data_IF_771213586757
#
_entry.id   IF_771213586757
#
_cell.length_a   1.000
_cell.length_b   1.000
_cell.length_c   1.000
_cell.angle_alpha   90.00
_cell.angle_beta   90.00
_cell.angle_gamma   90.00
#
_symmetry.space_group_name_H-M   'P 1'
#
loop_
_entity.id
_entity.type
_entity.pdbx_description
1 polymer ?
#
# COMPACT_ATOMS: atom_id res chain seq x y z
N UNK A 1 -18.05 -44.99 56.17
CA UNK A 1 -17.23 -44.52 55.27
C UNK A 1 -17.62 -44.79 53.89
N UNK A 2 -18.20 -43.06 53.44
CA UNK A 2 -18.73 -42.91 52.01
C UNK A 2 -18.89 -41.36 51.62
N UNK A 3 -17.69 -40.48 51.85
CA UNK A 3 -18.56 -39.01 52.10
C UNK A 3 -17.18 -38.49 50.95
N UNK A 4 -15.55 -39.16 50.92
CA UNK A 4 -14.33 -38.78 50.33
C UNK A 4 -14.52 -38.58 49.10
N UNK A 5 -15.64 -39.59 48.42
CA UNK A 5 -15.50 -39.64 46.60
C UNK A 5 -16.30 -39.14 45.96
N UNK A 6 -17.60 -38.17 46.53
CA UNK A 6 -17.96 -37.73 45.91
C UNK A 6 -17.45 -36.09 45.48
N UNK A 7 -16.70 -35.23 46.65
CA UNK A 7 -15.96 -34.15 46.19
C UNK A 7 -14.81 -34.26 44.80
N UNK A 8 -14.31 -35.37 44.85
CA UNK A 8 -13.23 -35.69 43.63
C UNK A 8 -13.93 -35.37 42.49
N UNK A 9 -15.23 -36.31 42.52
CA UNK A 9 -15.72 -36.41 41.07
C UNK A 9 -16.52 -35.04 40.71
N UNK A 10 -16.49 -34.31 41.22
CA UNK A 10 -17.34 -33.28 41.62
C UNK A 10 -16.56 -32.33 40.83
N UNK A 11 -15.08 -32.11 41.07
CA UNK A 11 -13.89 -31.18 40.43
C UNK A 11 -12.84 -32.08 39.43
N UNK A 12 -12.98 -32.90 39.03
CA UNK A 12 -13.13 -34.20 38.35
C UNK A 12 -13.92 -33.39 36.63
N UNK A 13 -15.18 -33.34 37.34
CA UNK A 13 -16.35 -32.92 36.34
C UNK A 13 -16.03 -31.50 36.06
N UNK A 14 -15.87 -30.22 37.22
CA UNK A 14 -15.69 -28.86 36.76
C UNK A 14 -14.61 -28.30 35.89
N UNK A 15 -12.98 -29.47 36.03
CA UNK A 15 -11.87 -29.47 35.30
C UNK A 15 -12.02 -29.90 33.47
N UNK A 16 -13.06 -31.10 33.45
CA UNK A 16 -13.21 -31.21 32.59
C UNK A 16 -14.09 -29.89 32.08
N UNK A 17 -14.95 -29.65 32.39
CA UNK A 17 -16.21 -28.49 31.89
C UNK A 17 -15.20 -27.15 31.59
N UNK A 18 -13.93 -27.10 32.19
CA UNK A 18 -13.05 -25.98 31.91
C UNK A 18 -12.35 -26.11 30.96
N UNK A 19 -12.08 -27.36 30.53
CA UNK A 19 -10.98 -27.82 29.64
C UNK A 19 -11.87 -27.49 28.14
N UNK A 20 -13.12 -27.98 28.23
CA UNK A 20 -14.16 -28.14 27.05
C UNK A 20 -14.33 -26.42 26.59
N UNK A 21 -14.30 -25.80 27.64
CA UNK A 21 -14.68 -24.52 27.50
C UNK A 21 -13.56 -23.81 26.81
N UNK A 22 -12.57 -23.99 26.96
CA UNK A 22 -11.02 -23.64 26.33
C UNK A 22 -10.78 -24.22 25.23
N UNK A 23 -11.27 -25.20 24.68
CA UNK A 23 -11.11 -25.79 23.36
C UNK A 23 -12.21 -24.85 22.42
N UNK A 24 -13.37 -24.52 23.13
CA UNK A 24 -14.30 -24.32 22.57
C UNK A 24 -13.96 -22.86 21.90
N UNK A 25 -13.28 -21.91 22.93
CA UNK A 25 -13.01 -20.44 22.57
C UNK A 25 -11.74 -20.24 21.84
N UNK A 26 -10.67 -21.56 21.84
CA UNK A 26 -10.04 -21.51 20.85
C UNK A 26 -10.16 -21.64 19.65
N UNK A 27 -11.29 -22.70 19.32
CA UNK A 27 -12.27 -23.08 17.85
C UNK A 27 -12.99 -21.94 17.38
N UNK A 28 -13.33 -20.98 18.09
CA UNK A 28 -14.13 -19.60 17.85
C UNK A 28 -13.15 -18.88 17.64
N UNK A 29 -12.05 -18.74 18.13
CA UNK A 29 -11.17 -17.71 17.38
C UNK A 29 -9.58 -18.30 16.18
N UNK A 30 -9.82 -19.43 16.11
CA UNK A 30 -9.72 -20.21 14.90
C UNK A 30 -10.91 -20.26 13.93
N UNK A 31 -12.04 -20.00 14.32
CA UNK A 31 -12.77 -19.58 13.11
C UNK A 31 -12.89 -18.70 12.64
N UNK A 32 -13.01 -17.32 13.84
CA UNK A 32 -12.67 -16.41 13.68
C UNK A 32 -11.90 -15.43 12.83
N UNK A 33 -10.49 -16.16 13.26
CA UNK A 33 -9.39 -15.92 12.19
C UNK A 33 -9.11 -16.44 10.64
N UNK A 34 -9.53 -17.64 10.93
CA UNK A 34 -10.38 -18.14 9.80
C UNK A 34 -11.20 -17.54 8.99
N UNK A 35 -12.43 -16.85 9.37
CA UNK A 35 -13.17 -15.92 8.76
C UNK A 35 -12.55 -14.81 8.22
N UNK A 36 -11.53 -14.24 8.99
CA UNK A 36 -11.16 -12.62 9.07
C UNK A 36 -10.12 -12.83 7.80
N UNK A 37 -9.52 -14.27 7.59
CA UNK A 37 -8.75 -14.94 6.79
C UNK A 37 -9.63 -14.99 5.07
N UNK A 38 -10.17 -15.64 5.20
CA UNK A 38 -11.57 -15.79 3.74
C UNK A 38 -12.15 -14.66 4.11
N UNK A 39 -12.13 -13.87 4.73
CA UNK A 39 -12.96 -12.24 4.31
C UNK A 39 -11.89 -11.75 3.45
N UNK A 40 -10.37 -11.42 4.00
CA UNK A 40 -9.57 -10.74 3.01
C UNK A 40 -9.85 -11.89 1.86
N UNK A 41 -9.61 -13.28 1.38
CA UNK A 41 -9.80 -14.09 0.40
C UNK A 41 -11.03 -13.96 -0.23
N UNK A 42 -11.84 -13.37 0.03
CA UNK A 42 -12.93 -13.28 -0.24
C UNK A 42 -13.27 -11.90 -1.08
N UNK A 43 -13.15 -10.73 -0.48
CA UNK A 43 -12.44 -9.60 -1.02
C UNK A 43 -11.03 -9.86 -2.12
N UNK A 44 -10.44 -10.60 -2.35
CA UNK A 44 -9.65 -11.11 -3.73
C UNK A 44 -10.46 -11.53 -4.54
N UNK A 45 -12.14 -11.95 -4.46
CA UNK A 45 -12.72 -12.78 -5.80
C UNK A 45 -14.26 -11.89 -6.10
N UNK A 46 -14.35 -10.56 -5.45
CA UNK A 46 -15.59 -9.96 -5.52
C UNK A 46 -15.50 -8.55 -6.12
N UNK A 47 -14.51 -8.12 -7.62
CA UNK A 47 -15.14 -7.78 -8.42
C UNK A 47 -13.93 -7.36 -9.79
N UNK A 48 -14.07 -7.95 -10.71
CA UNK A 48 -13.01 -7.41 -11.16
C UNK A 48 -12.64 -5.81 -11.39
N UNK A 49 -12.02 -5.69 -10.12
CA UNK A 49 -11.56 -4.19 -9.77
C UNK A 49 -11.38 -3.96 -11.46
N UNK A 50 -12.12 -2.63 -11.53
CA UNK A 50 -11.84 -2.18 -13.10
C UNK A 50 -10.93 -1.64 -13.43
N UNK A 51 -9.61 -2.74 -13.98
CA UNK A 51 -8.72 -2.23 -14.50
C UNK A 51 -8.57 -1.35 -15.20
N UNK A 52 -9.75 -1.10 -16.43
CA UNK A 52 -10.05 -0.16 -17.35
C UNK A 52 -9.72 0.97 -16.97
N UNK A 53 -10.45 1.09 -15.55
CA UNK A 53 -10.50 2.71 -14.65
C UNK A 53 -9.26 3.50 -14.33
N UNK A 54 -8.37 2.51 -13.45
CA UNK A 54 -6.93 2.51 -13.10
C UNK A 54 -6.03 2.57 -14.15
N UNK A 55 -6.06 1.81 -15.18
CA UNK A 55 -4.91 1.70 -15.84
C UNK A 55 -4.65 2.83 -17.23
N UNK A 56 -3.17 3.28 -16.62
CA UNK A 56 -2.77 4.29 -17.36
C UNK A 56 -1.57 3.97 -18.14
N UNK A 57 -1.10 3.79 -19.36
CA UNK A 57 0.17 4.01 -20.15
C UNK A 57 0.18 4.68 -20.36
N UNK A 58 1.41 5.30 -19.61
CA UNK A 58 1.91 6.76 -19.97
C UNK A 58 3.66 6.44 -20.99
N UNK A 59 3.83 7.14 -21.97
CA UNK A 59 5.25 6.89 -22.36
C UNK A 59 6.17 8.06 -21.81
N UNK A 60 5.40 9.58 -21.52
CA UNK A 60 6.15 10.64 -21.16
C UNK A 60 5.06 11.17 -19.59
N UNK A 61 6.36 11.46 -18.59
CA UNK A 61 5.58 12.34 -17.85
C UNK A 61 4.73 13.44 -18.10
N UNK A 62 5.03 13.87 -18.91
CA UNK A 62 4.19 14.84 -19.38
C UNK A 62 2.98 15.13 -20.12
N UNK A 63 2.62 14.03 -20.78
CA UNK A 63 1.44 13.28 -20.83
C UNK A 63 0.38 13.49 -19.91
N UNK A 64 1.11 13.12 -18.33
CA UNK A 64 -0.04 13.39 -17.21
C UNK A 64 -0.81 14.32 -17.08
N UNK A 65 -0.24 15.75 -17.21
CA UNK A 65 -0.74 17.09 -17.34
C UNK A 65 -1.92 16.83 -18.19
N UNK A 66 -1.97 16.12 -19.65
CA UNK A 66 -3.18 15.99 -19.91
C UNK A 66 -4.22 14.66 -19.80
N UNK A 67 -3.91 14.47 -18.63
CA UNK A 67 -4.81 13.41 -18.23
C UNK A 67 -6.01 13.94 -17.85
N UNK A 68 -7.04 13.90 -18.23
CA UNK A 68 -8.31 14.38 -17.29
C UNK A 68 -9.20 13.63 -16.19
N UNK A 69 -8.73 13.81 -14.93
CA UNK A 69 -8.65 13.40 -13.45
C UNK A 69 -10.26 12.55 -13.28
N UNK A 70 -10.06 11.79 -12.98
CA UNK A 70 -11.25 10.58 -12.45
C UNK A 70 -10.61 10.51 -10.87
N UNK A 71 -11.53 10.65 -10.03
CA UNK A 71 -11.72 10.23 -8.76
C UNK A 71 -11.81 9.01 -8.16
N UNK A 72 -10.78 8.21 -8.18
CA UNK A 72 -10.72 6.62 -7.77
C UNK A 72 -12.26 6.74 -6.50
N UNK A 73 -12.71 5.21 -6.84
CA UNK A 73 -12.87 4.60 -5.22
C UNK A 73 -11.96 4.01 -4.33
N UNK A 74 -12.39 4.00 -3.03
CA UNK A 74 -11.86 3.26 -1.99
C UNK A 74 -11.63 1.70 -2.51
N UNK A 75 -11.77 1.29 -3.43
CA UNK A 75 -11.51 -0.60 -4.02
C UNK A 75 -10.68 0.06 -5.20
N UNK A 76 -11.04 1.05 -6.22
CA UNK A 76 -9.51 1.28 -6.92
C UNK A 76 -8.85 1.58 -6.46
N UNK A 77 -8.26 2.82 -5.44
CA UNK A 77 -7.38 3.02 -4.60
C UNK A 77 -5.94 1.81 -4.00
N UNK A 78 -7.21 1.04 -3.35
CA UNK A 78 -6.27 -0.03 -2.82
C UNK A 78 -5.66 -0.73 -3.98
N UNK A 79 -6.57 -1.62 -4.85
CA UNK A 79 -6.13 -2.14 -5.87
C UNK A 79 -4.82 -1.19 -6.58
N UNK A 80 -5.01 0.00 -6.97
CA UNK A 80 -3.67 0.87 -7.67
C UNK A 80 -2.69 0.83 -6.74
N UNK A 81 -3.11 1.12 -5.21
CA UNK A 81 -1.58 1.02 -4.32
C UNK A 81 -0.85 -0.73 -4.63
N UNK A 82 -1.91 -2.05 -4.38
CA UNK A 82 -1.32 -3.34 -4.68
C UNK A 82 -0.56 -3.57 -5.44
N UNK A 83 -0.73 -3.18 -6.87
CA UNK A 83 -0.19 -2.99 -8.83
C UNK A 83 0.91 -3.05 -8.37
N UNK A 84 1.11 -1.72 -7.31
CA UNK A 84 2.42 -0.66 -7.25
C UNK A 84 3.48 -0.79 -6.22
N UNK A 85 3.01 -1.76 -5.27
CA UNK A 85 3.64 -2.30 -4.28
C UNK A 85 3.99 -1.01 -3.16
N UNK A 86 2.44 -0.16 -2.69
CA UNK A 86 2.18 0.82 -2.45
C UNK A 86 1.60 0.52 -0.69
N UNK A 87 1.04 -0.35 -0.67
CA UNK A 87 -0.11 -0.61 0.15
C UNK A 87 0.54 -1.14 1.40
N UNK A 88 1.63 -1.20 1.75
CA UNK A 88 2.88 -1.09 2.96
C UNK A 88 3.07 -0.16 3.36
N UNK A 89 3.24 1.01 2.52
CA UNK A 89 4.16 2.39 2.42
C UNK A 89 3.45 3.70 2.68
N UNK A 90 2.45 3.46 2.00
CA UNK A 90 1.09 4.30 2.07
C UNK A 90 -0.30 4.89 2.43
N UNK A 91 -0.75 5.35 3.45
CA UNK A 91 -1.87 5.15 4.34
C UNK A 91 -2.65 5.92 3.72
N UNK A 92 -3.88 5.69 3.11
CA UNK A 92 -5.06 5.81 2.68
C UNK A 92 -5.64 7.25 3.88
N UNK A 93 -6.09 8.39 3.36
CA UNK A 93 -6.77 9.46 4.06
C UNK A 93 -8.58 9.21 3.40
N UNK A 94 -8.87 10.07 3.96
CA UNK A 94 -10.84 10.14 3.44
C UNK A 94 -10.84 10.94 2.11
N UNK A 95 -9.48 11.67 1.34
CA UNK A 95 -9.18 11.95 0.23
C UNK A 95 -7.43 12.62 -0.24
N UNK A 96 -7.03 12.00 0.06
CA UNK A 96 -5.35 11.76 -0.09
C UNK A 96 -4.82 10.51 0.03
N UNK A 97 -3.56 10.75 -0.15
CA UNK A 97 -2.40 9.55 0.12
C UNK A 97 -1.54 10.68 0.64
N UNK A 98 -1.49 9.22 1.82
CA UNK A 98 -0.45 10.05 2.70
C UNK A 98 1.01 8.95 3.42
N UNK A 99 2.12 9.86 3.90
CA UNK A 99 3.24 8.57 3.86
C UNK A 99 4.75 9.78 4.55
N UNK A 100 4.74 9.12 5.20
CA UNK A 100 6.16 9.43 6.33
C UNK A 100 7.26 8.83 5.83
N UNK A 101 8.27 10.41 5.38
CA UNK A 101 9.87 9.34 5.25
C UNK A 101 10.60 9.97 5.76
N UNK A 102 11.83 8.78 6.02
CA UNK A 102 12.93 9.21 6.87
C UNK A 102 14.12 9.16 6.38
N UNK A 103 15.03 9.72 6.61
CA UNK A 103 16.84 9.67 5.90
C UNK A 103 17.64 9.68 7.38
N UNK A 104 18.96 9.83 6.73
CA UNK A 104 19.83 9.43 7.43
C UNK A 104 20.17 11.25 7.71
N UNK A 105 20.45 11.96 6.68
CA UNK A 105 20.55 13.08 6.82
C UNK A 105 19.83 14.62 6.33
N UNK A 106 19.80 15.87 6.28
CA UNK A 106 18.95 16.78 5.91
C UNK A 106 18.95 16.38 4.19
N UNK A 107 20.44 16.11 3.95
CA UNK A 107 21.41 16.20 2.72
C UNK A 107 20.78 15.21 2.03
N UNK A 108 20.45 13.93 2.43
CA UNK A 108 19.69 12.99 1.48
C UNK A 108 18.20 13.18 1.35
N UNK A 109 17.79 13.85 2.25
CA UNK A 109 16.07 14.45 2.13
C UNK A 109 15.84 15.57 1.04
N UNK A 110 16.86 16.38 0.89
CA UNK A 110 16.97 17.32 0.12
C UNK A 110 17.12 16.68 -1.37
N UNK A 111 17.76 16.27 -1.53
CA UNK A 111 18.55 15.10 -2.75
C UNK A 111 17.05 14.27 -3.05
N UNK A 112 16.10 13.69 -2.01
CA UNK A 112 15.05 13.08 -2.56
C UNK A 112 13.89 14.16 -3.02
N UNK A 113 13.59 15.61 -2.45
CA UNK A 113 12.46 16.47 -2.18
C UNK A 113 13.24 17.07 -4.14
N UNK A 114 14.64 17.34 -4.37
CA UNK A 114 14.59 17.86 -5.84
C UNK A 114 14.54 16.85 -6.62
N UNK A 115 14.96 15.58 -6.50
CA UNK A 115 14.16 15.02 -7.71
C UNK A 115 12.72 14.80 -7.74
N UNK A 116 11.79 14.62 -6.86
CA UNK A 116 10.81 14.69 -6.85
C UNK A 116 9.86 16.00 -7.38
N UNK A 117 10.79 17.05 -7.08
CA UNK A 117 10.78 18.25 -7.46
C UNK A 117 10.60 18.26 -9.12
N UNK A 118 11.65 17.31 -9.73
CA UNK A 118 11.53 17.40 -11.13
C UNK A 118 10.39 16.98 -11.97
N UNK A 119 10.22 15.56 -11.08
CA UNK A 119 9.04 14.56 -11.80
C UNK A 119 7.60 15.33 -11.78
N UNK A 120 7.61 15.75 -10.52
CA UNK A 120 6.20 16.45 -10.05
C UNK A 120 5.74 17.74 -11.13
N UNK A 121 6.94 18.38 -11.13
CA UNK A 121 6.92 19.20 -12.63
C UNK A 121 6.57 19.16 -14.03
N UNK A 122 7.29 18.01 -14.21
CA UNK A 122 7.03 17.33 -15.46
C UNK A 122 5.47 16.58 -15.38
N UNK A 123 4.56 15.96 -14.58
CA UNK A 123 3.50 15.87 -14.57
C UNK A 123 2.30 16.59 -14.44
N UNK A 124 2.58 18.13 -14.27
CA UNK A 124 2.41 19.01 -13.54
C UNK A 124 1.31 18.98 -11.97
N UNK A 125 1.70 17.89 -11.44
CA UNK A 125 1.06 17.76 -10.08
C UNK A 125 1.80 17.41 -9.01
N UNK A 126 1.23 18.46 -8.39
CA UNK A 126 2.56 18.94 -7.28
C UNK A 126 1.84 18.09 -5.64
N UNK A 127 2.99 17.41 -5.02
CA UNK A 127 2.93 16.87 -3.59
C UNK A 127 2.59 18.25 -2.74
N UNK A 128 1.98 17.87 -1.64
CA UNK A 128 2.21 18.51 -0.18
C UNK A 128 3.09 18.07 0.65
N UNK A 129 3.75 18.89 0.95
CA UNK A 129 4.82 17.71 1.93
C UNK A 129 5.56 19.57 3.65
N UNK A 130 5.64 19.01 4.32
CA UNK A 130 6.64 19.31 5.24
C UNK A 130 8.23 18.88 5.64
N UNK A 131 8.73 19.73 5.46
CA UNK A 131 10.54 18.89 5.99
C UNK A 131 10.69 19.67 7.09
N UNK A 132 11.20 18.69 8.07
CA UNK A 132 11.98 18.85 9.26
C UNK A 132 13.08 17.92 9.38
N UNK A 133 14.11 18.71 9.19
CA UNK A 133 15.51 18.05 9.00
C UNK A 133 15.54 16.49 7.97
N UNK A 134 15.50 15.66 8.61
CA UNK A 134 15.71 14.32 8.39
C UNK A 134 14.11 13.56 7.91
N UNK A 135 13.53 14.44 8.10
CA UNK A 135 11.91 13.50 8.20
C UNK A 135 10.95 14.65 7.69
N UNK A 136 10.63 13.65 6.47
CA UNK A 136 9.47 14.82 5.35
C UNK A 136 8.39 14.06 4.98
N UNK A 137 7.16 14.42 5.91
CA UNK A 137 5.61 14.81 5.72
C UNK A 137 4.95 14.74 4.20
N UNK A 138 4.21 13.45 3.89
CA UNK A 138 3.64 14.22 2.27
C UNK A 138 2.32 13.78 2.31
N UNK A 139 1.57 14.63 1.49
CA UNK A 139 0.48 14.29 1.50
C UNK A 139 0.04 14.52 -0.25
N UNK A 140 -0.51 13.83 -0.70
CA UNK A 140 -1.05 13.94 -2.05
C UNK A 140 -2.39 13.62 -2.35
N UNK A 141 -3.09 14.65 -3.47
CA UNK A 141 -4.54 14.42 -3.17
C UNK A 141 -5.20 15.67 -4.68
N UNK A 142 -5.62 15.11 -6.07
CA UNK A 142 -5.96 15.75 -6.71
C UNK A 142 -6.75 16.34 -6.63
N UNK A 143 -7.10 17.74 -6.66
CA UNK A 143 -8.24 18.94 -5.81
C UNK A 143 -8.83 18.87 -6.55
N UNK A 144 -8.92 19.01 -8.23
CA UNK A 144 -9.70 19.16 -9.44
C UNK A 144 -11.27 17.86 -8.95
N UNK A 145 -10.95 17.24 -8.18
CA UNK A 145 -11.67 15.80 -8.47
C UNK A 145 -12.31 15.89 -6.54
N UNK A 146 -11.42 16.68 -5.80
CA UNK A 146 -11.11 16.58 -4.15
C UNK A 146 -11.26 15.47 -3.68
N UNK A 147 -10.48 14.48 -4.27
CA UNK A 147 -9.79 12.76 -3.54
C UNK A 147 -9.01 12.53 -4.59
N UNK A 148 -8.63 11.28 -4.38
CA UNK A 148 -7.53 10.41 -4.99
C UNK A 148 -7.71 9.87 -6.61
N UNK A 149 -7.10 10.59 -7.32
CA UNK A 149 -6.97 9.94 -8.73
C UNK A 149 -5.69 9.67 -9.04
N UNK A 150 -5.59 8.82 -10.19
CA UNK A 150 -4.70 7.85 -10.81
C UNK A 150 -3.33 8.84 -10.88
N UNK A 151 -3.06 9.65 -10.64
CA UNK A 151 -2.20 11.34 -10.94
C UNK A 151 -1.43 11.18 -9.19
N UNK A 152 -2.20 11.09 -8.21
CA UNK A 152 -1.81 10.84 -6.88
C UNK A 152 -1.08 9.77 -6.96
N UNK A 153 -1.27 8.37 -7.02
CA UNK A 153 -0.33 6.84 -7.14
C UNK A 153 0.49 6.87 -7.67
N UNK A 154 0.16 7.74 -9.00
CA UNK A 154 1.62 7.78 -9.75
C UNK A 154 2.56 8.44 -8.99
N UNK A 155 2.41 9.55 -8.71
CA UNK A 155 3.47 10.49 -8.11
C UNK A 155 3.96 9.75 -6.55
N UNK A 156 2.56 8.79 -5.81
CA UNK A 156 3.50 8.55 -5.07
C UNK A 156 4.22 6.99 -5.48
N UNK A 157 3.95 6.21 -6.51
CA UNK A 157 4.88 5.76 -6.90
C UNK A 157 6.46 5.92 -7.23
N UNK A 158 6.07 7.15 -8.02
CA UNK A 158 7.62 7.83 -8.51
C UNK A 158 8.79 7.95 -6.78
N UNK A 159 7.84 8.75 -6.23
CA UNK A 159 8.51 9.26 -4.63
C UNK A 159 9.12 7.86 -4.09
N UNK A 160 8.25 6.63 -4.33
CA UNK A 160 8.82 5.31 -3.43
C UNK A 160 10.28 4.51 -4.05
N UNK A 161 10.15 4.62 -5.67
CA UNK A 161 10.92 4.34 -5.86
C UNK A 161 12.54 5.48 -5.68
N UNK A 162 12.19 6.70 -5.97
CA UNK A 162 13.11 7.73 -5.63
C UNK A 162 13.85 7.69 -4.05
N UNK A 163 12.44 7.14 -3.40
CA UNK A 163 12.94 7.41 -1.66
C UNK A 163 13.99 5.90 -1.86
N UNK A 164 13.87 4.48 -2.21
CA UNK A 164 14.50 3.79 -2.43
C UNK A 164 16.18 3.82 -2.77
N UNK A 165 16.21 4.52 -3.96
CA UNK A 165 17.15 4.81 -4.67
C UNK A 165 18.32 6.17 -3.33
N UNK A 166 17.52 6.77 -3.12
CA UNK A 166 17.84 8.11 -2.04
C UNK A 166 18.89 7.23 -1.08
N UNK A 167 17.73 6.00 -0.21
CA UNK A 167 18.77 5.06 0.44
C UNK A 167 19.80 4.03 0.71
N UNK A 168 20.31 3.79 -0.53
CA UNK A 168 21.25 3.62 -1.33
C UNK A 168 22.45 4.34 -1.69
N UNK A 169 22.29 5.65 -1.61
CA UNK A 169 23.41 7.01 -1.55
C UNK A 169 24.40 6.79 -0.33
N UNK A 170 25.47 6.82 -0.78
CA UNK A 170 26.39 6.99 0.63
C UNK A 170 25.97 8.87 0.69
N UNK A 171 25.64 9.07 2.26
CA UNK A 171 25.49 10.02 3.01
C UNK A 171 26.71 11.01 2.66
N UNK A 172 28.42 10.89 2.92
CA UNK A 172 29.27 11.49 2.22
C UNK A 172 29.31 12.15 1.23
N UNK A 173 28.91 11.76 -0.09
CA UNK A 173 29.10 11.92 -1.35
C UNK A 173 27.72 12.91 -2.29
N UNK A 174 27.28 13.51 -1.40
CA UNK A 174 26.01 14.11 -1.75
C UNK A 174 25.77 15.42 -2.68
N UNK A 175 26.80 15.24 -3.41
CA UNK A 175 26.65 15.76 -4.86
C UNK A 175 26.37 15.15 -6.23
N UNK A 176 26.10 13.21 -5.81
CA UNK A 176 25.64 12.75 -6.65
C UNK A 176 23.74 13.04 -6.69
N UNK A 177 23.80 12.70 -8.00
CA UNK A 177 22.27 13.22 -8.17
C UNK A 177 21.63 11.70 -8.14
N UNK A 178 20.46 11.40 -7.58
CA UNK A 178 19.26 10.39 -7.88
C UNK A 178 19.92 9.70 -9.20
N UNK A 179 19.74 8.56 -8.94
CA UNK A 179 20.07 7.92 -9.98
C UNK A 179 18.97 7.28 -10.69
N UNK A 180 17.98 7.88 -10.50
CA UNK A 180 16.49 7.31 -11.27
C UNK A 180 15.55 8.14 -12.29
N UNK A 181 15.84 7.03 -13.64
CA UNK A 181 15.27 7.52 -15.10
C UNK A 181 13.81 7.72 -14.89
N UNK A 182 13.00 8.63 -15.44
CA UNK A 182 11.71 8.95 -15.43
C UNK A 182 11.25 7.92 -16.81
N UNK A 183 12.14 7.39 -17.77
CA UNK A 183 11.68 6.64 -18.77
C UNK A 183 11.75 5.31 -17.82
N UNK A 184 12.24 4.52 -17.42
CA UNK A 184 12.58 3.56 -16.94
C UNK A 184 11.61 3.41 -15.77
N UNK A 185 11.27 3.94 -14.82
CA UNK A 185 9.61 4.59 -13.83
C UNK A 185 8.73 4.08 -14.64
N UNK A 186 8.67 4.93 -15.79
CA UNK A 186 7.42 4.40 -16.46
C UNK A 186 7.11 3.12 -16.88
N UNK A 187 8.44 2.45 -17.18
CA UNK A 187 8.25 1.37 -18.36
C UNK A 187 7.63 0.44 -17.08
N UNK A 188 8.73 0.80 -15.65
CA UNK A 188 7.96 -0.31 -14.84
C UNK A 188 6.56 -0.03 -14.50
N UNK A 189 5.97 0.77 -13.82
CA UNK A 189 4.76 1.48 -14.10
C UNK A 189 4.30 0.59 -14.88
N UNK A 190 3.90 0.63 -16.68
CA UNK A 190 3.53 -0.17 -17.17
C UNK A 190 3.36 -1.51 -16.63
N UNK A 191 5.01 -1.93 -17.03
CA UNK A 191 4.86 -3.52 -16.95
C UNK A 191 4.16 -3.90 -15.78
N UNK A 192 4.23 -3.39 -14.70
CA UNK A 192 3.32 -3.75 -13.06
C UNK A 192 1.40 -4.11 -13.44
N UNK A 193 0.79 -3.30 -14.44
CA UNK A 193 -0.56 -3.74 -14.99
C UNK A 193 -0.37 -4.61 -15.64
N UNK A 194 0.71 -4.98 -16.70
CA UNK A 194 1.05 -6.16 -17.51
C UNK A 194 0.84 -7.36 -16.51
N UNK A 195 1.80 -7.45 -15.46
CA UNK A 195 2.21 -8.13 -15.05
C UNK A 195 0.87 -8.81 -13.76
N UNK A 196 0.11 -7.90 -13.22
CA UNK A 196 -1.19 -8.00 -12.67
C UNK A 196 -1.94 -8.83 -13.11
N UNK A 197 -2.90 -8.17 -15.03
CA UNK A 197 -3.09 -8.58 -15.46
C UNK A 197 -3.52 -10.46 -15.98
N UNK A 198 -1.87 -10.54 -16.15
CA UNK A 198 -1.14 -12.23 -16.21
C UNK A 198 -1.26 -13.01 -14.36
N UNK A 199 -1.56 -12.23 -13.65
CA UNK A 199 -1.45 -13.38 -12.40
C UNK A 199 -3.21 -13.38 -12.44
N UNK A 200 -4.22 -12.59 -12.99
CA UNK A 200 -5.62 -12.46 -12.72
C UNK A 200 -6.01 -13.78 -13.54
N UNK A 201 -5.78 -13.63 -14.89
CA UNK A 201 -5.51 -14.64 -16.22
C UNK A 201 -5.28 -16.33 -15.77
N UNK A 202 -4.13 -16.10 -15.20
CA UNK A 202 -3.61 -17.84 -14.22
C UNK A 202 -4.63 -17.91 -13.53
N UNK A 203 -4.85 -17.23 -12.33
CA UNK A 203 -5.81 -17.44 -11.30
C UNK A 203 -7.19 -18.05 -12.16
N UNK A 204 -7.91 -17.03 -12.97
CA UNK A 204 -9.00 -17.80 -13.36
C UNK A 204 -8.96 -19.07 -14.35
N UNK A 205 -7.55 -19.55 -14.82
CA UNK A 205 -7.70 -20.75 -15.34
C UNK A 205 -7.69 -22.10 -14.04
N UNK A 206 -7.35 -21.38 -13.03
CA UNK A 206 -7.10 -22.21 -12.06
C UNK A 206 -8.31 -22.70 -10.91
N UNK A 207 -9.81 -22.29 -11.09
CA UNK A 207 -10.31 -21.98 -10.81
C UNK A 207 -11.73 -23.17 -11.97
#
# INVERSE_FOLDING_TARGET
MSIQNGNQLQYVSQLVQMSLNCLQILLFKLTFSMLHHFSKYRFTLNKVANLDSIKVFIKDLKDVASIVPSKLDETEVQLSLQIHALEKNWKINSKSLAKEYKFETFKQAFVFMNTVSHLADQMSHYPKWINVYNKLSVEITTQDVSGISVKDVLLAYLMESTYKDVKELNPEHVGEISKVSAPQLLQNWNANFTQYQEILKKNVHKL
#
